data_IF_915983343622
#
_entry.id   IF_915983343622
#
_cell.length_a   1.000
_cell.length_b   1.000
_cell.length_c   1.000
_cell.angle_alpha   90.00
_cell.angle_beta   90.00
_cell.angle_gamma   90.00
#
_symmetry.space_group_name_H-M   'P 1'
#
loop_
_entity.id
_entity.type
_entity.pdbx_description
1 polymer ?
#
# COMPACT_ATOMS: atom_id res chain seq x y z
N UNK A 1 -6.50 31.11 -5.84
CA UNK A 1 -6.11 31.73 -4.20
C UNK A 1 -5.28 30.09 -3.69
N UNK A 2 -4.50 30.50 -3.12
CA UNK A 2 -3.59 28.95 -1.78
C UNK A 2 -4.00 30.00 -0.37
N UNK A 3 -4.35 28.53 -0.08
CA UNK A 3 -4.59 28.72 1.47
C UNK A 3 -2.98 28.89 2.47
N UNK A 4 -3.29 29.67 3.05
CA UNK A 4 -1.68 30.39 4.19
C UNK A 4 -1.25 31.11 3.63
N UNK A 5 -1.23 31.74 2.12
CA UNK A 5 -0.72 32.93 1.71
C UNK A 5 -1.63 34.54 2.45
N UNK A 6 -1.39 35.10 3.30
CA UNK A 6 -1.86 35.77 3.99
C UNK A 6 -1.41 37.10 3.47
N UNK A 7 -1.67 37.12 2.22
CA UNK A 7 -2.14 38.30 1.36
C UNK A 7 -3.03 38.22 0.38
N UNK A 8 -3.51 40.46 0.42
CA UNK A 8 -4.69 40.33 -0.33
C UNK A 8 -4.01 40.58 -1.93
N UNK A 9 -3.05 40.12 -2.04
CA UNK A 9 -2.11 40.69 -3.30
C UNK A 9 -1.81 38.88 -4.48
N UNK A 10 -1.31 39.31 -5.55
CA UNK A 10 -0.45 38.06 -5.85
C UNK A 10 1.06 37.88 -5.61
N UNK A 11 1.61 36.70 -5.01
CA UNK A 11 2.77 36.14 -4.47
C UNK A 11 3.36 34.83 -6.05
N UNK A 12 4.78 34.69 -5.67
CA UNK A 12 5.58 34.02 -6.41
C UNK A 12 5.97 32.79 -5.39
N UNK A 13 5.67 31.89 -5.44
CA UNK A 13 5.93 30.92 -4.01
C UNK A 13 6.40 29.42 -5.10
N UNK A 14 7.78 29.11 -4.82
CA UNK A 14 8.44 27.92 -5.13
C UNK A 14 7.46 26.72 -4.77
N UNK A 15 6.65 26.05 -5.70
CA UNK A 15 5.12 24.93 -5.28
C UNK A 15 6.43 23.38 -5.96
N UNK A 16 5.91 22.60 -4.94
CA UNK A 16 6.51 21.22 -5.36
C UNK A 16 5.32 20.21 -5.30
N UNK A 17 5.31 18.89 -5.30
CA UNK A 17 4.30 17.85 -5.58
C UNK A 17 3.73 17.83 -4.16
N UNK A 18 2.33 17.88 -4.47
CA UNK A 18 1.29 17.91 -3.23
C UNK A 18 1.00 19.30 -2.98
N UNK A 19 1.51 20.43 -3.55
CA UNK A 19 0.54 21.84 -3.37
C UNK A 19 -0.08 22.14 -4.28
N UNK A 20 -1.26 22.53 -3.55
CA UNK A 20 -2.68 23.25 -4.62
C UNK A 20 -1.63 24.36 -5.68
N UNK A 21 -2.41 24.48 -6.56
CA UNK A 21 -1.93 25.65 -7.39
C UNK A 21 -0.97 24.75 -8.45
N UNK A 22 -0.28 23.93 -8.21
CA UNK A 22 0.31 22.78 -9.25
C UNK A 22 0.32 21.96 -9.32
N UNK A 23 1.05 21.31 -10.49
CA UNK A 23 1.15 19.54 -10.66
C UNK A 23 2.52 19.57 -11.38
N UNK A 24 3.21 18.84 -11.02
CA UNK A 24 5.19 18.85 -11.07
C UNK A 24 4.63 17.68 -12.74
N UNK A 25 5.56 17.66 -13.50
CA UNK A 25 5.70 17.23 -14.52
C UNK A 25 6.73 16.15 -14.51
N UNK A 26 7.59 16.52 -13.50
CA UNK A 26 9.04 15.84 -13.02
C UNK A 26 8.61 15.27 -11.84
N UNK A 27 9.30 14.04 -11.14
CA UNK A 27 9.27 13.37 -9.71
C UNK A 27 10.49 14.35 -9.18
N UNK A 28 9.88 15.38 -8.65
CA UNK A 28 11.44 16.16 -7.14
C UNK A 28 11.12 17.74 -8.23
N UNK A 29 10.31 17.54 -9.61
CA UNK A 29 10.67 18.92 -9.75
C UNK A 29 9.52 19.98 -8.66
N UNK A 30 10.21 21.38 -8.92
CA UNK A 30 10.28 22.39 -7.93
C UNK A 30 9.85 23.52 -9.20
N UNK A 31 8.62 24.38 -8.79
CA UNK A 31 8.26 25.50 -9.90
C UNK A 31 8.01 26.86 -9.08
N UNK A 32 8.48 27.62 -9.59
CA UNK A 32 8.64 28.82 -8.88
C UNK A 32 7.18 29.74 -9.45
N UNK A 33 5.72 29.69 -9.13
CA UNK A 33 4.76 30.00 -9.80
C UNK A 33 3.89 31.38 -8.89
N UNK A 34 3.24 32.37 -9.96
CA UNK A 34 2.83 33.35 -9.04
C UNK A 34 1.25 32.80 -8.74
N UNK A 35 0.75 33.12 -7.73
CA UNK A 35 -0.30 32.57 -6.97
C UNK A 35 -1.13 33.56 -6.07
N UNK A 36 -2.53 33.66 -6.38
CA UNK A 36 -2.90 34.83 -5.25
C UNK A 36 -3.39 34.17 -3.97
N UNK A 37 -3.07 35.15 -3.03
CA UNK A 37 -3.42 34.77 -1.88
C UNK A 37 -4.46 34.34 -1.18
N UNK A 38 -4.96 34.26 0.09
CA UNK A 38 -5.95 33.51 0.65
C UNK A 38 -6.89 35.02 0.80
N UNK A 39 -6.56 35.62 1.32
CA UNK A 39 -7.33 36.85 1.44
C UNK A 39 -8.50 37.48 0.42
N UNK A 40 -9.29 37.72 0.31
CA UNK A 40 -10.98 37.92 -0.67
C UNK A 40 -10.20 39.52 -1.18
N UNK A 41 -10.71 39.88 -2.70
CA UNK A 41 -10.87 41.54 -2.02
C UNK A 41 -11.55 41.73 -3.56
N UNK A 42 -11.61 42.56 -4.12
CA UNK A 42 -12.56 42.98 -4.94
C UNK A 42 -11.86 42.82 -6.48
N UNK A 43 -10.89 42.50 -6.68
CA UNK A 43 -9.97 42.08 -7.59
C UNK A 43 -10.20 40.48 -8.20
N UNK A 44 -11.18 40.16 -7.24
CA UNK A 44 -11.59 38.28 -7.69
C UNK A 44 -12.54 38.37 -8.48
N UNK A 45 -12.71 37.37 -9.65
CA UNK A 45 -13.44 37.39 -10.53
C UNK A 45 -14.83 36.67 -10.38
N UNK A 46 -14.27 35.77 -9.80
CA UNK A 46 -15.10 34.37 -9.15
C UNK A 46 -14.76 33.84 -7.87
N UNK A 47 -15.81 33.71 -6.93
CA UNK A 47 -15.44 33.02 -5.68
C UNK A 47 -16.45 31.78 -5.49
N UNK A 48 -15.44 30.77 -5.14
CA UNK A 48 -16.05 29.27 -4.81
C UNK A 48 -16.66 28.98 -3.04
N UNK A 49 -17.63 29.26 -3.30
CA UNK A 49 -18.74 29.34 -2.06
C UNK A 49 -19.17 27.36 -1.73
N UNK A 50 -18.95 26.58 -0.51
CA UNK A 50 -20.15 25.82 -0.62
C UNK A 50 -20.61 26.11 1.22
N UNK A 51 -21.73 25.49 0.93
CA UNK A 51 -23.04 25.99 1.49
C UNK A 51 -22.54 24.61 2.88
N UNK A 52 -22.57 24.71 4.07
CA UNK A 52 -22.20 24.01 5.32
C UNK A 52 -23.74 24.09 5.95
N UNK A 53 -24.97 25.04 5.91
CA UNK A 53 -25.76 25.16 6.71
C UNK A 53 -26.99 25.48 5.80
N UNK A 54 -28.08 24.57 5.46
CA UNK A 54 -29.37 24.95 4.62
C UNK A 54 -30.39 26.43 5.82
N UNK A 55 -30.42 27.20 4.84
CA UNK A 55 -31.82 28.11 5.15
C UNK A 55 -32.82 27.98 5.16
N UNK A 56 -34.02 28.66 5.67
CA UNK A 56 -35.58 28.61 5.40
C UNK A 56 -35.94 28.18 4.09
N UNK A 57 -35.17 28.90 3.20
CA UNK A 57 -36.10 28.84 1.70
C UNK A 57 -34.85 27.71 1.29
N UNK A 58 -35.45 27.27 0.17
CA UNK A 58 -34.83 25.91 -0.73
C UNK A 58 -34.02 27.23 -2.13
N UNK A 59 -33.23 26.72 -2.55
CA UNK A 59 -31.95 27.23 -3.79
C UNK A 59 -32.55 26.88 -4.97
N UNK A 60 -33.44 27.40 -6.25
CA UNK A 60 -33.50 26.43 -6.87
C UNK A 60 -31.79 25.91 -7.86
N UNK A 61 -31.99 24.61 -8.13
CA UNK A 61 -30.85 23.72 -8.73
C UNK A 61 -29.58 23.45 -7.85
N UNK A 62 -30.10 23.72 -6.40
CA UNK A 62 -28.80 23.20 -5.66
C UNK A 62 -29.13 22.64 -4.54
N UNK A 63 -30.13 22.82 -3.76
CA UNK A 63 -31.00 22.23 -2.86
C UNK A 63 -31.81 21.36 -3.40
N UNK A 64 -32.74 21.94 -4.26
CA UNK A 64 -33.72 20.50 -4.89
C UNK A 64 -33.60 19.89 -5.54
N UNK A 65 -32.42 19.72 -6.20
CA UNK A 65 -31.94 18.71 -6.88
C UNK A 65 -31.16 17.65 -6.27
N UNK A 66 -31.08 16.03 -5.99
CA UNK A 66 -30.03 15.68 -5.18
C UNK A 66 -29.56 14.30 -6.44
N UNK A 67 -27.93 15.18 -6.33
CA UNK A 67 -27.07 14.35 -7.25
C UNK A 67 -26.88 12.76 -6.69
N UNK A 68 -27.24 11.71 -6.69
CA UNK A 68 -26.52 10.70 -6.35
C UNK A 68 -24.79 10.51 -6.55
N UNK A 69 -24.73 9.08 -5.45
CA UNK A 69 -23.10 9.53 -5.69
C UNK A 69 -22.54 8.15 -7.33
N UNK A 70 -22.43 8.51 -7.85
CA UNK A 70 -22.17 7.33 -9.11
C UNK A 70 -21.22 5.90 -8.47
N UNK A 71 -20.24 6.58 -7.79
CA UNK A 71 -20.12 4.99 -7.29
C UNK A 71 -19.64 4.36 -5.99
N UNK A 72 -20.17 3.14 -5.39
CA UNK A 72 -19.94 2.46 -4.36
C UNK A 72 -18.72 2.36 -3.83
N UNK A 73 -18.47 1.95 -2.84
CA UNK A 73 -17.34 1.22 -1.96
C UNK A 73 -16.33 0.34 -3.02
N UNK A 74 -15.54 -0.10 -2.88
CA UNK A 74 -14.54 -1.05 -3.52
C UNK A 74 -13.95 -2.12 -2.76
N UNK A 75 -13.66 -1.23 -1.36
CA UNK A 75 -12.70 -2.36 -0.49
C UNK A 75 -13.68 -2.93 0.43
N UNK A 76 -13.27 -4.33 0.62
CA UNK A 76 -13.76 -5.41 1.29
C UNK A 76 -14.63 -4.41 2.97
N UNK A 77 -13.62 -4.03 3.46
CA UNK A 77 -13.83 -3.49 4.87
C UNK A 77 -14.34 -2.55 4.65
N UNK A 78 -14.65 -1.61 4.22
CA UNK A 78 -15.34 -0.19 3.32
C UNK A 78 -16.72 -0.58 3.05
N UNK A 79 -17.13 -1.54 2.19
CA UNK A 79 -18.62 -1.90 2.28
C UNK A 79 -19.07 -2.73 3.14
N UNK A 80 -18.22 -3.65 4.64
CA UNK A 80 -18.91 -4.08 5.00
C UNK A 80 -19.46 -2.85 6.30
N UNK A 81 -18.73 -1.58 6.31
CA UNK A 81 -18.88 -0.25 7.23
C UNK A 81 -19.95 0.16 6.64
N UNK A 82 -20.21 0.40 5.02
CA UNK A 82 -21.32 1.03 4.23
C UNK A 82 -22.55 0.60 4.95
N UNK A 83 -22.85 -0.87 4.94
CA UNK A 83 -23.96 -1.61 4.77
C UNK A 83 -24.60 -2.44 6.42
N UNK A 84 -23.28 -1.67 7.41
CA UNK A 84 -23.36 -2.43 8.83
C UNK A 84 -23.10 -4.00 8.78
N UNK A 85 -22.21 -4.45 7.97
CA UNK A 85 -22.15 -5.57 8.16
C UNK A 85 -21.02 -6.27 9.11
N UNK A 86 -21.29 -7.70 9.73
CA UNK A 86 -20.53 -8.01 10.15
C UNK A 86 -19.31 -8.75 9.55
N UNK A 87 -17.99 -9.02 10.33
CA UNK A 87 -17.10 -10.12 9.74
C UNK A 87 -17.34 -10.89 9.36
N UNK A 88 -18.57 -11.89 9.53
CA UNK A 88 -18.93 -13.34 9.36
C UNK A 88 -20.01 -13.06 7.91
N UNK A 89 -20.28 -12.05 7.62
CA UNK A 89 -20.88 -11.65 6.46
C UNK A 89 -20.51 -11.66 4.90
N UNK A 90 -20.71 -12.44 4.19
CA UNK A 90 -20.13 -12.41 2.68
C UNK A 90 -20.19 -10.90 1.76
N UNK A 91 -19.93 -10.01 1.97
CA UNK A 91 -19.33 -8.87 1.31
C UNK A 91 -19.54 -9.13 -0.27
N UNK A 92 -19.11 -10.50 -0.77
CA UNK A 92 -19.55 -10.53 -2.48
C UNK A 92 -20.99 -10.63 -3.24
N UNK A 93 -22.01 -10.42 -2.12
CA UNK A 93 -23.57 -9.92 -2.14
C UNK A 93 -23.99 -8.88 -2.20
N UNK A 94 -23.51 -8.26 -1.29
CA UNK A 94 -23.88 -6.38 -1.22
C UNK A 94 -22.97 -5.70 -2.25
N UNK A 95 -22.18 -5.86 -2.94
CA UNK A 95 -21.23 -5.07 -3.80
C UNK A 95 -22.52 -4.14 -4.65
N UNK A 96 -22.56 -2.94 -5.13
CA UNK A 96 -23.20 -2.10 -5.83
C UNK A 96 -22.87 -2.50 -7.14
N UNK A 97 -23.90 -2.73 -8.15
CA UNK A 97 -23.83 -2.88 -9.34
C UNK A 97 -24.71 -1.63 -9.79
N UNK A 98 -23.94 -1.15 -11.45
CA UNK A 98 -24.58 -0.44 -12.02
C UNK A 98 -24.69 -0.91 -13.21
N UNK A 99 -26.14 -1.41 -13.84
CA UNK A 99 -26.71 -1.02 -15.13
C UNK A 99 -26.26 -0.36 -15.93
N UNK A 100 -26.07 -1.07 -17.32
CA UNK A 100 -25.19 -0.21 -18.36
C UNK A 100 -25.77 -0.85 -19.56
N UNK A 101 -26.74 0.77 -19.72
CA UNK A 101 -27.75 0.69 -20.83
C UNK A 101 -27.29 1.13 -22.25
N UNK A 102 -27.10 0.50 -23.42
CA UNK A 102 -26.00 1.12 -24.43
C UNK A 102 -27.13 0.84 -25.50
N UNK A 103 -27.40 1.95 -26.35
CA UNK A 103 -28.40 1.80 -27.41
C UNK A 103 -27.83 0.48 -28.53
N UNK A 104 -28.80 -0.71 -28.98
CA UNK A 104 -28.49 -1.58 -29.68
C UNK A 104 -28.22 -2.85 -29.36
N UNK A 105 -27.77 -2.75 -27.66
CA UNK A 105 -27.05 -3.73 -26.83
C UNK A 105 -27.80 -4.31 -25.77
N UNK A 106 -28.09 -5.48 -25.18
CA UNK A 106 -28.73 -5.78 -24.49
C UNK A 106 -28.29 -5.09 -23.12
N UNK A 107 -28.84 -5.10 -21.84
CA UNK A 107 -28.43 -4.33 -20.91
C UNK A 107 -27.27 -5.59 -20.10
N UNK A 108 -26.55 -4.93 -19.29
CA UNK A 108 -26.09 -5.50 -18.51
C UNK A 108 -25.09 -4.94 -17.14
N UNK A 109 -24.96 -5.60 -16.23
CA UNK A 109 -24.71 -5.05 -14.67
C UNK A 109 -23.13 -5.25 -14.54
N UNK A 110 -22.90 -4.21 -14.52
CA UNK A 110 -21.02 -4.10 -13.85
C UNK A 110 -20.87 -4.18 -12.45
N UNK A 111 -19.98 -4.53 -11.93
CA UNK A 111 -19.84 -4.65 -10.63
C UNK A 111 -18.05 -4.11 -10.40
N UNK A 112 -17.65 -3.62 -9.20
CA UNK A 112 -16.16 -3.50 -9.32
C UNK A 112 -15.71 -4.67 -8.57
N UNK A 113 -14.40 -4.71 -9.04
CA UNK A 113 -13.36 -6.02 -8.29
C UNK A 113 -13.26 -5.49 -6.52
N UNK A 114 -13.40 -6.43 -6.24
CA UNK A 114 -13.50 -6.37 -4.72
C UNK A 114 -12.06 -6.27 -3.94
N UNK A 115 -11.12 -5.45 -3.43
CA UNK A 115 -10.27 -5.52 -3.00
C UNK A 115 -10.35 -5.65 -1.59
N UNK A 116 -8.99 -5.90 -1.16
CA UNK A 116 -8.31 -6.84 0.32
C UNK A 116 -9.63 -7.80 0.62
N UNK A 117 -10.20 -8.64 -0.24
CA UNK A 117 -11.11 -9.67 0.27
C UNK A 117 -9.96 -10.85 1.07
N UNK A 118 -10.47 -11.75 1.66
CA UNK A 118 -10.18 -13.13 1.65
C UNK A 118 -10.32 -13.96 0.55
N UNK A 119 -9.72 -14.48 0.20
CA UNK A 119 -9.46 -15.53 -0.86
C UNK A 119 -8.59 -16.44 -0.82
N UNK A 120 -9.22 -18.07 -1.21
CA UNK A 120 -8.54 -18.91 -1.05
C UNK A 120 -6.89 -19.37 -1.39
N UNK A 121 -7.08 -18.23 -2.46
CA UNK A 121 -5.49 -17.95 -3.12
C UNK A 121 -4.56 -16.98 -2.34
N UNK A 122 -5.02 -15.87 -2.05
CA UNK A 122 -4.42 -15.27 -0.50
C UNK A 122 -4.25 -16.21 0.39
N UNK A 123 -4.82 -17.42 0.97
CA UNK A 123 -4.63 -18.47 2.59
C UNK A 123 -3.59 -19.50 1.57
N UNK A 124 -4.07 -19.88 0.36
CA UNK A 124 -2.54 -20.43 -0.53
C UNK A 124 -1.32 -19.72 -0.12
N UNK A 125 -1.07 -18.72 -0.79
CA UNK A 125 0.00 -18.12 -0.94
C UNK A 125 0.60 -17.57 0.59
N UNK A 126 -0.29 -17.40 1.49
CA UNK A 126 0.59 -17.50 2.84
C UNK A 126 0.81 -18.67 3.37
N UNK A 127 -0.09 -19.44 3.31
CA UNK A 127 0.67 -20.81 3.86
C UNK A 127 2.03 -21.52 3.39
N UNK A 128 2.01 -21.18 1.53
CA UNK A 128 3.18 -21.18 1.14
C UNK A 128 4.27 -20.66 1.78
N UNK A 129 4.00 -19.44 2.12
CA UNK A 129 5.41 -18.64 2.74
C UNK A 129 6.04 -18.75 3.83
N UNK A 130 4.70 -19.69 4.64
CA UNK A 130 5.08 -20.08 5.96
C UNK A 130 6.14 -21.61 6.18
N UNK A 131 5.79 -22.03 4.61
CA UNK A 131 5.91 -23.67 4.35
C UNK A 131 7.76 -23.29 4.04
N UNK A 132 7.44 -22.01 3.38
CA UNK A 132 9.27 -22.18 2.85
C UNK A 132 10.16 -21.21 4.07
N UNK A 133 9.63 -20.59 4.42
CA UNK A 133 10.34 -20.45 5.92
C UNK A 133 10.53 -21.43 6.58
N UNK A 134 10.23 -22.46 6.71
CA UNK A 134 10.24 -23.35 7.84
C UNK A 134 11.09 -24.43 6.80
N UNK A 135 10.96 -24.90 5.86
CA UNK A 135 11.99 -25.37 4.80
C UNK A 135 13.51 -24.62 4.66
N UNK A 136 13.47 -23.95 4.38
CA UNK A 136 14.89 -22.94 4.74
C UNK A 136 15.02 -22.91 6.16
N UNK A 137 14.66 -22.91 6.93
CA UNK A 137 15.68 -23.25 8.53
C UNK A 137 15.79 -24.43 8.97
N UNK A 138 14.89 -25.58 8.07
CA UNK A 138 15.17 -26.72 8.12
C UNK A 138 17.01 -27.05 7.41
N UNK A 139 16.64 -26.84 6.39
CA UNK A 139 17.79 -26.91 5.47
C UNK A 139 19.39 -26.15 6.41
N UNK A 140 19.18 -25.12 6.67
CA UNK A 140 20.29 -24.80 7.38
C UNK A 140 20.44 -25.43 7.98
N UNK A 141 19.58 -26.09 9.14
CA UNK A 141 19.78 -26.67 10.36
C UNK A 141 20.56 -28.49 9.84
N UNK A 142 20.13 -28.56 9.19
CA UNK A 142 21.05 -29.58 8.42
C UNK A 142 21.97 -29.87 7.82
N UNK A 143 22.46 -28.72 7.05
CA UNK A 143 23.10 -28.09 6.54
C UNK A 143 24.74 -27.60 7.56
N UNK A 144 24.32 -26.88 8.36
CA UNK A 144 25.27 -26.96 10.30
C UNK A 144 25.12 -28.34 10.82
N UNK A 145 24.54 -28.93 10.71
CA UNK A 145 24.64 -30.58 11.46
C UNK A 145 25.85 -31.22 10.66
N UNK A 146 25.86 -30.89 9.09
CA UNK A 146 26.57 -32.22 8.43
C UNK A 146 27.97 -31.27 8.35
N UNK A 147 28.08 -29.80 8.54
CA UNK A 147 29.07 -29.43 8.56
C UNK A 147 29.81 -29.53 10.15
N UNK A 148 29.16 -29.87 10.77
CA UNK A 148 29.89 -30.27 12.15
C UNK A 148 30.74 -32.01 12.34
N UNK A 149 29.55 -32.27 11.89
CA UNK A 149 30.25 -33.59 11.50
C UNK A 149 31.23 -33.54 11.14
N UNK A 150 31.47 -33.26 9.67
CA UNK A 150 32.62 -33.15 8.82
C UNK A 150 33.57 -32.60 9.42
N UNK A 151 33.25 -31.23 10.20
CA UNK A 151 35.09 -30.29 11.07
C UNK A 151 35.27 -31.87 12.39
N UNK A 152 34.23 -32.34 12.65
CA UNK A 152 34.74 -33.20 13.81
C UNK A 152 35.61 -34.41 13.44
N UNK A 153 35.10 -34.62 12.16
CA UNK A 153 36.27 -36.27 11.94
C UNK A 153 37.41 -35.56 11.00
N UNK A 154 37.33 -33.88 10.40
CA UNK A 154 38.55 -33.59 10.28
C UNK A 154 39.72 -32.78 11.58
N UNK A 155 39.19 -32.84 12.63
CA UNK A 155 39.63 -32.78 13.66
C UNK A 155 39.90 -34.05 14.51
N UNK A 156 39.59 -35.00 14.42
CA UNK A 156 40.28 -36.46 14.78
C UNK A 156 41.03 -36.67 13.76
N UNK A 157 41.14 -36.63 12.63
CA UNK A 157 42.43 -37.21 11.63
C UNK A 157 43.20 -36.28 12.03
N UNK A 158 42.92 -35.11 12.24
CA UNK A 158 44.67 -33.65 12.24
C UNK A 158 45.14 -34.29 13.53
N UNK A 159 43.99 -34.17 14.63
CA UNK A 159 44.99 -34.83 15.89
C UNK A 159 45.72 -36.58 16.13
N UNK A 160 45.44 -37.08 15.09
CA UNK A 160 45.56 -39.07 14.79
C UNK A 160 47.19 -38.44 14.06
N UNK A 161 47.08 -37.58 13.34
CA UNK A 161 48.55 -36.95 12.61
C UNK A 161 49.43 -36.54 13.39
N UNK A 162 49.11 -35.90 14.22
CA UNK A 162 49.73 -34.85 15.05
C UNK A 162 50.65 -35.90 15.94
N UNK A 163 49.54 -36.96 16.55
CA UNK A 163 50.15 -37.70 17.63
C UNK A 163 50.78 -39.12 17.07
N UNK A 164 50.40 -38.98 15.48
CA UNK A 164 51.94 -40.00 14.74
C UNK A 164 53.32 -39.21 15.00
N UNK A 165 53.07 -37.85 13.98
CA UNK A 165 54.48 -37.36 14.04
C UNK A 165 55.32 -37.24 15.28
N UNK A 166 54.22 -37.08 16.85
CA UNK A 166 54.56 -37.04 18.04
C UNK A 166 55.78 -38.16 18.33
N UNK A 167 54.73 -39.42 18.03
CA UNK A 167 55.63 -40.82 18.01
C UNK A 167 56.70 -40.72 17.66
N UNK A 168 56.57 -40.70 15.95
CA UNK A 168 57.91 -40.83 14.98
C UNK A 168 58.49 -39.68 15.57
N UNK A 169 58.63 -38.91 16.22
CA UNK A 169 60.08 -38.08 16.95
C UNK A 169 60.22 -38.53 18.33
N UNK A 170 59.44 -38.80 18.83
CA UNK A 170 60.35 -39.63 20.33
C UNK A 170 60.81 -41.01 20.01
N UNK A 171 60.47 -41.79 19.20
CA UNK A 171 61.73 -42.70 18.27
C UNK A 171 62.65 -42.48 18.02
N UNK A 172 63.00 -41.55 17.01
CA UNK A 172 63.86 -40.97 16.83
C UNK A 172 64.74 -40.46 17.74
N UNK A 173 64.93 -39.89 18.61
CA UNK A 173 65.59 -39.62 19.86
C UNK A 173 65.65 -40.60 20.86
N UNK A 174 65.45 -41.59 20.55
CA UNK A 174 65.76 -43.15 20.97
C UNK A 174 66.67 -43.39 20.29
N UNK A 175 68.01 -42.89 20.44
CA UNK A 175 69.14 -43.36 19.84
C UNK A 175 70.19 -43.02 21.21
#
# INVERSE_FOLDING_TARGET
MKQGVLLPTRTRLLLADGHSCYRPRRTGERKRKSVRGAITGQDLAVLALSIVKQGEGELPGLTDTVVPKRLGPKRATKIRRFFGLDKKDDVRKFVIRRTVTREGKPDYTKAPKIQRLVTPQRLQRKRQRIALKRRRAEAAREAANDYAKLLASRVHEEKAKRDELRKRRASSMRK
#
